data_IF_496090893133
#
_entry.id   IF_496090893133
#
_cell.length_a   1.000
_cell.length_b   1.000
_cell.length_c   1.000
_cell.angle_alpha   90.00
_cell.angle_beta   90.00
_cell.angle_gamma   90.00
#
_symmetry.space_group_name_H-M   'P 1'
#
loop_
_entity.id
_entity.type
_entity.pdbx_description
1 polymer ?
#
# COMPACT_ATOMS: atom_id res chain seq x y z
N UNK A 1 -1.29 -18.60 3.50
CA UNK A 1 -0.18 -17.41 4.16
C UNK A 1 0.58 -17.78 5.27
N UNK A 2 2.14 -17.66 5.41
CA UNK A 2 2.58 -18.76 6.07
C UNK A 2 2.92 -18.28 7.28
N UNK A 3 2.82 -18.69 8.61
CA UNK A 3 3.24 -18.74 9.84
C UNK A 3 4.28 -18.42 10.54
N UNK A 4 4.85 -17.73 11.24
CA UNK A 4 4.44 -17.47 12.34
C UNK A 4 4.73 -15.84 12.92
N UNK A 5 3.84 -15.14 12.49
CA UNK A 5 3.76 -13.62 12.60
C UNK A 5 2.29 -13.05 13.01
N UNK A 6 2.10 -12.37 13.74
CA UNK A 6 0.99 -11.58 13.30
C UNK A 6 0.68 -10.95 11.90
N UNK A 7 -0.56 -10.94 11.59
CA UNK A 7 -0.71 -10.66 9.95
C UNK A 7 -1.34 -9.07 10.02
N UNK A 8 -0.93 -8.77 8.93
CA UNK A 8 -1.62 -7.48 8.30
C UNK A 8 -2.71 -7.48 8.07
N UNK A 9 -3.57 -6.43 8.89
CA UNK A 9 -5.27 -6.37 8.69
C UNK A 9 -5.36 -4.43 7.93
N UNK A 10 -5.64 -4.56 7.18
CA UNK A 10 -6.35 -2.95 7.04
C UNK A 10 -7.22 -2.93 8.17
N UNK A 11 -6.54 -1.55 8.72
CA UNK A 11 -7.19 -1.09 9.67
C UNK A 11 -7.86 0.65 9.48
N UNK A 12 -7.42 1.30 8.22
CA UNK A 12 -7.65 2.54 7.62
C UNK A 12 -7.43 2.71 6.14
N UNK A 13 -8.34 3.42 5.84
CA UNK A 13 -9.00 3.24 4.04
C UNK A 13 -9.79 2.15 3.42
N UNK A 14 -9.16 2.00 2.15
CA UNK A 14 -8.39 2.73 1.42
C UNK A 14 -9.35 4.24 1.07
N UNK A 15 -8.82 5.12 1.20
CA UNK A 15 -8.70 6.75 0.94
C UNK A 15 -8.18 7.51 -0.11
N UNK A 16 -9.11 8.23 -1.33
CA UNK A 16 -8.15 8.55 -2.35
C UNK A 16 -8.42 10.48 -2.09
N UNK A 17 -7.64 10.34 -2.89
CA UNK A 17 -7.39 11.96 -3.03
C UNK A 17 -7.46 12.41 -4.52
N UNK A 18 -7.58 13.53 -4.89
CA UNK A 18 -7.10 13.70 -6.04
C UNK A 18 -6.50 13.66 -6.87
N UNK A 19 -5.74 13.54 -7.54
CA UNK A 19 -3.99 14.03 -8.30
C UNK A 19 -4.74 13.97 -9.61
N UNK A 20 -5.31 14.02 -10.23
CA UNK A 20 -5.93 13.78 -11.90
C UNK A 20 -5.88 13.09 -12.36
N UNK A 21 -5.73 11.87 -11.84
CA UNK A 21 -5.49 10.28 -12.14
C UNK A 21 -4.19 10.59 -13.62
N UNK A 22 -3.51 11.02 -13.23
CA UNK A 22 -2.19 11.62 -13.88
C UNK A 22 -0.70 10.21 -13.09
N UNK A 23 -1.38 9.97 -11.80
CA UNK A 23 0.02 8.99 -11.27
C UNK A 23 -0.64 8.01 -10.49
N UNK A 24 -0.65 6.91 -10.31
CA UNK A 24 -1.09 6.17 -9.28
C UNK A 24 0.83 6.34 -7.92
N UNK A 25 -0.24 7.32 -6.92
CA UNK A 25 0.21 7.30 -5.61
C UNK A 25 -0.06 6.42 -4.62
N UNK A 26 0.75 5.51 -4.28
CA UNK A 26 0.04 4.79 -3.22
C UNK A 26 1.49 5.22 -2.13
N UNK A 27 0.63 5.90 -0.40
CA UNK A 27 1.04 6.32 0.43
C UNK A 27 0.40 5.34 1.48
N UNK A 28 1.20 4.09 1.97
CA UNK A 28 0.56 3.29 2.80
C UNK A 28 1.48 3.40 4.16
N UNK A 29 0.70 3.22 5.30
CA UNK A 29 0.89 3.17 6.74
C UNK A 29 1.19 2.03 7.51
N UNK A 30 2.39 1.22 7.63
CA UNK A 30 2.52 -0.30 8.18
C UNK A 30 2.75 -0.14 9.97
N UNK A 31 1.52 -0.08 10.60
CA UNK A 31 1.95 -0.09 12.12
C UNK A 31 1.86 -1.32 12.82
N UNK A 32 2.21 -1.23 14.34
CA UNK A 32 1.95 -2.65 14.72
C UNK A 32 0.72 -1.97 16.26
N UNK A 33 -0.02 -1.25 16.10
CA UNK A 33 -0.57 -1.42 17.25
C UNK A 33 -0.52 -1.96 18.59
N UNK A 34 0.23 -3.15 18.82
CA UNK A 34 0.50 -3.84 20.09
C UNK A 34 1.65 -3.19 20.71
N UNK A 35 2.46 -2.59 20.08
CA UNK A 35 3.60 -1.75 19.89
C UNK A 35 3.80 -0.45 20.28
N UNK A 36 4.09 0.10 21.25
CA UNK A 36 3.93 1.57 22.12
C UNK A 36 3.07 2.40 21.09
N UNK A 37 1.73 1.75 21.46
CA UNK A 37 0.51 2.37 20.50
C UNK A 37 0.32 2.48 19.38
N UNK A 38 1.77 1.95 18.44
CA UNK A 38 0.97 1.99 16.39
C UNK A 38 2.29 2.37 16.21
N UNK A 39 3.47 1.74 16.79
CA UNK A 39 5.00 2.12 16.17
C UNK A 39 5.04 1.59 14.57
N UNK A 40 5.47 2.90 13.80
CA UNK A 40 5.63 2.20 12.38
C UNK A 40 6.75 1.65 12.00
N UNK A 41 6.30 0.50 11.53
CA UNK A 41 6.91 -0.64 10.97
C UNK A 41 7.93 -0.80 9.88
N UNK A 42 9.05 -1.21 9.44
CA UNK A 42 10.04 -1.17 8.91
C UNK A 42 10.29 -2.25 7.51
N UNK A 43 10.72 -2.10 6.29
CA UNK A 43 11.46 -3.10 5.49
C UNK A 43 9.90 -4.04 5.15
N UNK A 44 8.61 -3.37 4.75
CA UNK A 44 7.73 -4.01 4.60
C UNK A 44 7.47 -3.41 2.92
N UNK A 45 6.47 -4.05 1.81
CA UNK A 45 6.36 -3.55 1.02
C UNK A 45 4.92 -3.95 0.23
N UNK A 46 4.77 -4.16 -0.74
CA UNK A 46 3.35 -4.71 -1.64
C UNK A 46 3.46 -4.94 -2.92
N UNK A 47 2.56 -5.91 -2.86
CA UNK A 47 2.22 -6.76 -4.29
C UNK A 47 0.73 -5.79 -4.72
N UNK A 48 0.59 -5.52 -6.11
CA UNK A 48 -0.08 -4.93 -6.37
C UNK A 48 -0.43 -5.32 -7.73
N UNK A 49 -1.85 -5.89 -7.88
CA UNK A 49 -2.20 -6.43 -9.18
C UNK A 49 -3.26 -5.50 -9.93
N UNK A 50 -3.37 -5.12 -10.82
CA UNK A 50 -4.87 -4.65 -11.77
C UNK A 50 -4.49 -5.43 -13.28
N UNK A 51 -6.19 -5.85 -13.04
CA UNK A 51 -6.60 -6.94 -14.05
C UNK A 51 -5.91 -7.81 -14.36
N UNK A 52 -5.37 -8.78 -13.34
CA UNK A 52 -4.68 -9.96 -12.79
C UNK A 52 -3.18 -9.20 -13.19
N UNK A 53 -3.00 -8.64 -13.81
CA UNK A 53 -1.35 -7.88 -14.06
C UNK A 53 -0.22 -7.24 -12.93
N UNK A 54 0.98 -8.00 -12.25
CA UNK A 54 1.61 -7.16 -11.08
C UNK A 54 1.90 -5.78 -11.73
N UNK A 55 2.10 -5.23 -11.16
CA UNK A 55 2.42 -3.54 -11.55
C UNK A 55 3.96 -3.56 -10.91
N UNK A 56 4.78 -2.69 -11.82
CA UNK A 56 5.98 -2.50 -11.82
C UNK A 56 6.61 -2.12 -10.33
N UNK A 57 6.26 -2.39 -9.23
CA UNK A 57 6.79 -2.06 -8.05
C UNK A 57 8.28 -2.72 -7.61
N UNK A 58 8.94 -1.48 -7.59
CA UNK A 58 10.30 -2.00 -7.03
C UNK A 58 10.25 -2.77 -5.83
N UNK A 59 10.60 -3.89 -5.63
CA UNK A 59 11.22 -4.72 -4.12
C UNK A 59 11.48 -3.88 -3.31
N UNK A 60 12.71 -3.36 -3.78
CA UNK A 60 13.95 -2.14 -3.10
C UNK A 60 12.75 -0.66 -2.30
N UNK A 61 11.72 -1.07 -2.60
CA UNK A 61 10.97 0.37 -2.18
C UNK A 61 9.97 -0.24 -1.00
N UNK A 62 10.43 -0.16 0.65
CA UNK A 62 9.96 -0.66 1.61
C UNK A 62 9.65 0.13 2.90
N UNK A 63 8.92 0.07 3.37
CA UNK A 63 8.56 0.77 4.81
C UNK A 63 9.62 1.64 5.31
N UNK A 64 9.18 2.32 6.30
CA UNK A 64 10.64 3.41 6.95
C UNK A 64 10.25 2.59 8.82
N UNK A 65 11.11 2.33 9.36
CA UNK A 65 10.78 1.83 10.85
C UNK A 65 10.71 2.99 11.76
N UNK A 66 9.77 3.63 12.70
CA UNK A 66 10.24 4.57 13.51
C UNK A 66 9.85 5.73 12.86
N UNK A 67 9.56 6.15 11.94
CA UNK A 67 9.31 7.38 11.21
C UNK A 67 8.15 7.02 10.34
N UNK A 68 7.43 8.11 10.48
CA UNK A 68 6.44 8.63 9.55
C UNK A 68 6.70 9.76 8.94
N UNK A 69 6.00 10.08 7.25
CA UNK A 69 5.87 11.26 6.56
C UNK A 69 4.12 11.44 6.82
N UNK A 70 4.42 12.77 6.77
CA UNK A 70 2.70 13.67 6.56
C UNK A 70 2.09 13.50 5.31
N UNK A 71 1.29 12.66 4.81
CA UNK A 71 0.51 12.97 3.51
C UNK A 71 -0.36 13.17 3.59
N UNK A 72 -1.06 13.79 2.52
CA UNK A 72 -2.47 14.24 2.36
C UNK A 72 -3.81 14.16 3.10
N UNK A 73 -3.94 12.23 3.28
CA UNK A 73 -4.84 11.72 3.65
C UNK A 73 -4.67 10.61 4.54
N UNK A 74 -3.27 11.11 5.38
CA UNK A 74 -2.43 10.25 6.90
C UNK A 74 -1.05 10.66 6.94
N UNK A 75 -0.81 10.05 7.76
CA UNK A 75 0.55 9.47 8.08
C UNK A 75 0.83 8.11 7.10
N UNK A 76 2.17 8.27 7.12
CA UNK A 76 2.51 6.59 5.57
C UNK A 76 4.19 6.82 6.29
N UNK A 77 4.60 5.47 5.91
CA UNK A 77 5.41 5.50 5.80
C UNK A 77 6.40 4.90 4.88
N UNK A 78 6.02 4.27 3.73
CA UNK A 78 6.30 3.61 2.42
C UNK A 78 5.28 4.79 1.28
N UNK A 79 6.02 5.10 0.33
CA UNK A 79 5.18 5.40 -0.70
C UNK A 79 6.31 4.76 -1.98
N UNK A 80 5.39 4.89 -2.69
CA UNK A 80 5.40 4.66 -4.31
C UNK A 80 4.97 5.37 -5.54
N UNK A 81 5.06 5.92 -6.73
CA UNK A 81 4.53 6.32 -7.75
C UNK A 81 4.68 5.82 -9.00
N UNK A 82 3.23 5.21 -9.72
CA UNK A 82 3.66 4.71 -11.01
C UNK A 82 2.54 5.58 -12.19
N UNK A 83 3.52 5.76 -13.14
CA UNK A 83 2.77 6.20 -14.37
C UNK A 83 1.73 5.53 -14.93
N UNK A 84 0.95 6.35 -15.42
CA UNK A 84 -0.45 5.14 -16.21
C UNK A 84 -0.05 5.00 -17.28
N UNK A 85 1.31 5.06 -17.85
CA UNK A 85 1.74 4.32 -19.31
C UNK A 85 1.99 2.68 -18.48
N UNK A 86 2.66 2.85 -17.21
CA UNK A 86 3.00 1.49 -16.34
C UNK A 86 2.04 0.74 -15.83
N UNK A 87 0.57 1.42 -16.12
CA UNK A 87 -0.41 0.40 -15.84
C UNK A 87 -1.33 0.15 -16.71
N UNK A 88 -1.93 -1.78 -16.39
CA UNK A 88 -3.00 -2.25 -17.65
C UNK A 88 -3.80 -0.98 -18.13
N UNK A 89 -4.33 -1.39 -19.15
CA UNK A 89 -5.25 -0.07 -19.35
C UNK A 89 -4.99 1.47 -19.94
N UNK A 90 -3.74 1.86 -19.38
CA UNK A 90 -3.17 3.20 -19.49
C UNK A 90 -3.54 3.72 -18.48
N UNK A 91 -4.62 3.79 -17.28
CA UNK A 91 -5.24 4.30 -16.29
C UNK A 91 -5.13 3.91 -14.81
N UNK A 92 -5.24 5.11 -14.21
CA UNK A 92 -5.11 4.86 -12.88
C UNK A 92 -6.43 4.47 -12.34
N UNK A 93 -7.60 4.85 -12.69
CA UNK A 93 -8.82 4.12 -12.22
C UNK A 93 -9.13 2.92 -12.72
N UNK A 94 -10.24 2.03 -12.07
CA UNK A 94 -10.74 0.57 -12.14
C UNK A 94 -10.11 -0.31 -10.50
N UNK A 95 -10.13 -1.04 -10.60
CA UNK A 95 -10.32 -2.42 -9.65
C UNK A 95 -8.96 -3.06 -9.31
N UNK A 96 -8.13 -3.17 -8.08
CA UNK A 96 -6.78 -3.70 -7.46
C UNK A 96 -6.94 -4.38 -6.82
N UNK A 97 -6.22 -5.55 -7.18
CA UNK A 97 -5.56 -6.49 -6.02
C UNK A 97 -4.29 -6.34 -5.08
N UNK A 98 -4.27 -5.88 -3.76
CA UNK A 98 -3.26 -6.17 -3.18
C UNK A 98 -3.17 -6.30 -1.56
N UNK A 99 -1.78 -6.82 -1.70
CA UNK A 99 -1.41 -7.62 -0.46
C UNK A 99 -0.03 -7.10 0.29
N UNK A 100 0.39 -7.33 1.13
CA UNK A 100 1.36 -6.86 2.24
C UNK A 100 2.64 -8.08 1.91
N UNK A 101 3.71 -7.73 1.16
CA UNK A 101 5.15 -8.68 1.56
C UNK A 101 6.01 -8.11 3.15
N UNK A 102 6.39 -9.05 3.74
CA UNK A 102 7.47 -9.13 4.93
C UNK A 102 8.73 -8.51 3.62
N UNK A 103 9.85 -8.44 4.98
CA UNK A 103 11.38 -8.17 4.34
C UNK A 103 11.96 -9.03 3.68
N UNK A 104 11.42 -10.44 3.56
CA UNK A 104 11.70 -11.56 2.55
C UNK A 104 10.91 -11.57 1.63
N UNK A 105 9.83 -10.80 1.29
CA UNK A 105 8.90 -11.36 0.19
C UNK A 105 8.04 -12.03 0.23
N UNK A 106 7.65 -12.77 1.56
CA UNK A 106 6.94 -13.51 1.70
C UNK A 106 5.48 -12.81 2.31
N UNK A 107 4.59 -13.69 2.04
CA UNK A 107 3.01 -12.93 1.92
C UNK A 107 2.81 -13.12 3.66
N UNK A 108 2.51 -11.93 3.95
CA UNK A 108 1.91 -11.28 5.28
C UNK A 108 0.49 -10.64 5.77
N UNK A 109 -0.10 -10.97 4.24
CA UNK A 109 -1.75 -10.50 4.66
C UNK A 109 -2.56 -11.36 3.57
N UNK A 110 -3.86 -11.20 3.98
CA UNK A 110 -5.05 -11.54 2.79
C UNK A 110 -4.91 -10.84 1.57
N UNK A 111 -5.36 -10.74 0.74
CA UNK A 111 -5.69 -9.76 -0.60
C UNK A 111 -6.65 -9.25 0.01
N UNK A 112 -6.44 -7.46 -0.19
CA UNK A 112 -7.50 -6.83 -0.14
C UNK A 112 -7.72 -6.36 -1.60
N UNK A 113 -9.04 -6.12 -1.66
CA UNK A 113 -9.87 -5.51 -3.43
C UNK A 113 -9.64 -3.61 -3.00
N UNK A 114 -9.28 -3.82 -4.01
CA UNK A 114 -9.26 -1.90 -3.73
C UNK A 114 -10.02 -0.85 -5.48
N UNK A 115 -10.78 0.18 -5.17
CA UNK A 115 -11.28 0.04 -6.44
C UNK A 115 -11.24 1.72 -6.07
N UNK A 116 -9.92 2.76 -7.63
CA UNK A 116 -9.82 3.20 -7.46
C UNK A 116 -10.70 4.33 -8.17
N UNK A 117 -11.33 5.52 -7.99
CA UNK A 117 -12.59 6.11 -8.60
C UNK A 117 -11.91 7.35 -9.96
N UNK A 118 -12.40 7.34 -10.67
CA UNK A 118 -11.96 8.68 -11.80
C UNK A 118 -11.52 9.93 -11.38
N UNK A 119 -10.35 10.33 -11.90
CA UNK A 119 -10.23 11.03 -11.57
C UNK A 119 -9.33 11.31 -9.86
N UNK A 120 -8.91 9.92 -9.40
CA UNK A 120 -8.24 9.51 -8.66
C UNK A 120 -7.14 9.22 -8.59
N UNK A 121 -6.26 9.45 -8.13
CA UNK A 121 -4.77 8.52 -7.95
C UNK A 121 -3.38 8.70 -6.14
N UNK A 122 -3.92 9.63 -5.84
CA UNK A 122 -3.56 9.03 -4.55
C UNK A 122 -4.55 8.59 -3.69
N UNK A 123 -3.69 7.47 -2.97
CA UNK A 123 -4.22 6.42 -2.72
C UNK A 123 -3.60 6.36 -0.80
N UNK A 124 -4.58 6.21 -0.11
CA UNK A 124 -4.45 6.21 1.16
C UNK A 124 -4.71 4.65 2.00
N UNK A 125 -3.69 4.03 2.44
CA UNK A 125 -4.38 2.65 3.77
C UNK A 125 -3.64 2.24 4.68
N UNK A 126 -4.01 1.90 5.83
CA UNK A 126 -3.04 1.70 7.00
C UNK A 126 -3.28 0.53 7.17
N UNK A 127 -2.15 -0.03 7.26
CA UNK A 127 -2.28 -1.85 7.70
C UNK A 127 -1.54 -1.91 9.10
N UNK A 128 -2.63 -2.76 9.72
CA UNK A 128 -1.88 -2.69 11.46
C UNK A 128 -1.96 -4.51 11.88
N UNK A 129 -0.39 -4.80 12.38
CA UNK A 129 0.50 -5.94 12.65
C UNK A 129 -0.30 -6.44 14.00
N UNK A 130 -1.10 -5.89 14.44
CA UNK A 130 -1.59 -5.94 16.40
C UNK A 130 -3.36 -6.16 16.16
#
# INVERSE_FOLDING_TARGET
IGGDGCKFKLRGGPSFANNGGGELKLQLHFIHSGVEGGQPQGSYFVWMEKDGQKLPISDAIRSIALQDQQGTLGEYNYEVKIAPSSIPGGTVAGNYAIWVLDGNGERDSQTFSVSIPDGQGEVWMQFDQG
#
